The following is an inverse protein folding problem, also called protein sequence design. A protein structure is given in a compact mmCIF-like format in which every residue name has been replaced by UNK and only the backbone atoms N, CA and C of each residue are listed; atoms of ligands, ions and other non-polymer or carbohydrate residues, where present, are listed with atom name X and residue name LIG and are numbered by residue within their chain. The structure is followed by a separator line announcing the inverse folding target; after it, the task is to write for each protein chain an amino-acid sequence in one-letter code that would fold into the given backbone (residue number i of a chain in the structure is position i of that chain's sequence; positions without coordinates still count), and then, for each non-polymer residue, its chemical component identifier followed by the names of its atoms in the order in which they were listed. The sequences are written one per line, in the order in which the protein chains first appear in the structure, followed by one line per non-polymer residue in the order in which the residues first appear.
data_IF_966273185231
#
_entry.id   IF_966273185231
#
_cell.length_a   1.000
_cell.length_b   1.000
_cell.length_c   1.000
_cell.angle_alpha   90.00
_cell.angle_beta   90.00
_cell.angle_gamma   90.00
#
_symmetry.space_group_name_H-M   'P 1'
#
loop_
_entity.id
_entity.type
_entity.pdbx_description
1 polymer ?
#
# COMPACT_ATOMS: atom_id res chain seq x y z
N UNK A 1 -6.00 -13.85 20.48
CA UNK A 1 -6.09 -13.21 18.73
C UNK A 1 -6.93 -12.11 18.89
N UNK A 2 -6.19 -11.01 19.16
CA UNK A 2 -7.21 -10.08 17.77
C UNK A 2 -7.57 -10.59 16.61
N UNK A 3 -8.92 -10.63 16.58
CA UNK A 3 -9.32 -10.83 14.92
C UNK A 3 -8.74 -10.10 13.96
N UNK A 4 -8.27 -10.52 13.10
CA UNK A 4 -7.27 -9.69 12.14
C UNK A 4 -8.37 -9.56 11.00
N UNK A 5 -8.72 -8.17 10.93
CA UNK A 5 -9.63 -7.76 9.96
C UNK A 5 -8.85 -7.83 7.99
N UNK A 6 -9.83 -8.27 7.80
CA UNK A 6 -9.87 -7.99 6.45
C UNK A 6 -10.35 -7.04 5.39
N UNK A 7 -9.97 -6.26 5.07
CA UNK A 7 -10.25 -5.04 4.24
C UNK A 7 -10.21 -5.58 2.79
N UNK A 8 -11.49 -6.09 2.43
CA UNK A 8 -11.79 -6.12 1.09
C UNK A 8 -12.98 -5.24 0.64
N UNK A 9 -13.24 -4.32 1.11
CA UNK A 9 -14.25 -3.17 0.76
C UNK A 9 -13.99 -1.92 1.64
N UNK A 10 -13.91 -0.65 0.56
CA UNK A 10 -13.63 0.52 1.53
C UNK A 10 -14.44 0.96 2.87
N UNK A 11 -15.73 0.03 2.67
CA UNK A 11 -16.39 0.55 3.97
C UNK A 11 -16.23 -0.70 5.19
N UNK A 12 -15.23 -1.39 4.92
CA UNK A 12 -15.08 -2.48 5.92
C UNK A 12 -13.83 -1.58 7.04
N UNK A 13 -13.11 -0.72 6.64
CA UNK A 13 -12.21 0.02 7.11
C UNK A 13 -13.20 0.74 8.36
N UNK A 14 -13.01 0.45 9.37
CA UNK A 14 -13.81 1.45 10.57
C UNK A 14 -12.69 1.81 11.93
N UNK A 15 -11.51 1.63 11.00
CA UNK A 15 -10.44 2.13 12.23
C UNK A 15 -10.67 3.43 12.96
N UNK A 16 -10.30 4.30 14.28
CA UNK A 16 -10.15 4.91 14.59
C UNK A 16 -8.88 5.65 13.74
N UNK A 17 -7.75 5.31 13.54
CA UNK A 17 -6.38 5.99 12.55
C UNK A 17 -6.75 5.75 11.52
N UNK A 18 -6.11 5.94 10.20
CA UNK A 18 -5.77 6.00 8.81
C UNK A 18 -5.18 4.40 9.07
N UNK A 19 -5.75 3.59 7.54
CA UNK A 19 -4.92 2.34 7.70
C UNK A 19 -3.58 3.01 7.15
N UNK A 20 -2.80 2.09 7.27
CA UNK A 20 -1.15 2.24 6.56
C UNK A 20 -0.69 1.32 7.18
N UNK A 21 0.13 -0.08 5.80
CA UNK A 21 0.54 -1.22 6.57
C UNK A 21 1.59 -1.13 7.22
N UNK A 22 2.44 0.07 7.65
CA UNK A 22 3.66 0.33 8.96
C UNK A 22 2.78 0.20 10.16
N UNK A 23 1.55 1.01 10.71
CA UNK A 23 1.25 1.61 11.23
C UNK A 23 0.14 0.12 12.23
N UNK A 24 -0.37 -0.59 11.50
CA UNK A 24 -1.18 -1.29 11.56
C UNK A 24 -0.87 -2.83 11.12
N UNK A 25 -0.67 -3.62 12.31
CA UNK A 25 -1.06 -4.89 12.73
C UNK A 25 -1.58 -5.87 12.74
N UNK A 26 -2.72 -5.45 12.74
CA UNK A 26 -4.26 -6.30 12.77
C UNK A 26 -5.32 -5.49 12.21
N UNK A 27 -4.66 -5.77 10.75
CA UNK A 27 -5.55 -5.41 9.41
C UNK A 27 -4.94 -5.22 8.00
N UNK A 28 -5.24 -5.94 7.02
CA UNK A 28 -4.76 -6.06 5.71
C UNK A 28 -5.51 -5.95 4.88
N UNK A 29 -5.24 -5.37 3.77
CA UNK A 29 -6.46 -5.03 2.08
C UNK A 29 -5.75 -5.84 1.39
N UNK A 30 -7.19 -6.62 0.72
CA UNK A 30 -7.09 -7.62 -0.30
C UNK A 30 -6.25 -6.59 -1.63
N UNK A 31 -5.82 -8.03 -2.44
CA UNK A 31 -4.72 -8.03 -3.70
C UNK A 31 -6.23 -6.88 -4.78
N UNK A 32 -7.69 -7.75 -4.68
CA UNK A 32 -8.62 -7.03 -5.54
C UNK A 32 -8.68 -5.84 -5.15
N UNK A 33 -8.67 -5.25 -3.71
CA UNK A 33 -9.22 -3.55 -3.49
C UNK A 33 -8.23 -2.55 -3.77
N UNK A 34 -6.55 -3.56 -3.62
CA UNK A 34 -5.55 -3.11 -3.90
C UNK A 34 -5.25 -1.98 -5.24
N UNK A 35 -5.80 -3.61 -6.09
CA UNK A 35 -6.20 -3.45 -7.73
C UNK A 35 -7.21 -2.42 -8.00
N UNK A 36 -7.71 -2.23 -7.41
CA UNK A 36 -9.06 -1.65 -7.51
C UNK A 36 -9.09 0.07 -7.53
N UNK A 37 -8.35 0.19 -6.31
CA UNK A 37 -7.72 2.02 -5.87
C UNK A 37 -6.64 1.86 -6.37
N UNK A 38 -5.90 1.54 -7.15
CA UNK A 38 -4.37 1.55 -8.29
C UNK A 38 -5.22 2.06 -9.41
N UNK A 39 -6.24 1.17 -10.15
CA UNK A 39 -6.95 1.73 -11.23
C UNK A 39 -7.65 3.33 -11.00
N UNK A 40 -8.45 3.52 -9.93
CA UNK A 40 -8.71 5.05 -9.53
C UNK A 40 -7.83 6.24 -9.43
N UNK A 41 -6.75 5.60 -9.07
CA UNK A 41 -5.80 6.29 -9.04
C UNK A 41 -5.42 6.95 -10.60
N UNK A 42 -4.95 5.75 -11.67
CA UNK A 42 -4.22 5.92 -13.03
C UNK A 42 -5.56 6.58 -13.16
N UNK A 43 -6.90 6.28 -13.24
CA UNK A 43 -8.34 7.51 -14.41
C UNK A 43 -7.62 8.62 -13.72
N UNK A 44 -7.80 8.65 -12.11
CA UNK A 44 -7.50 10.24 -12.06
C UNK A 44 -6.28 11.10 -11.99
N UNK A 45 -5.17 10.72 -11.96
CA UNK A 45 -3.63 10.87 -12.25
C UNK A 45 -3.59 10.88 -12.99
N UNK A 46 -3.72 9.72 -14.30
CA UNK A 46 -3.08 9.68 -15.18
C UNK A 46 -2.37 8.50 -15.68
N UNK A 47 -1.76 7.79 -16.82
CA UNK A 47 -0.99 6.84 -16.84
C UNK A 47 0.59 7.39 -17.17
N UNK A 48 1.26 7.34 -16.40
CA UNK A 48 2.95 7.64 -16.35
C UNK A 48 3.75 6.62 -15.89
N UNK A 49 4.95 6.56 -16.17
CA UNK A 49 6.10 5.75 -15.57
C UNK A 49 6.14 5.90 -14.05
N UNK A 50 6.28 7.31 -13.73
CA UNK A 50 5.92 7.61 -12.17
C UNK A 50 5.25 7.07 -11.09
N UNK A 51 3.42 7.23 -11.75
CA UNK A 51 2.33 7.15 -11.52
C UNK A 51 2.92 5.22 -11.03
N UNK A 52 3.34 4.36 -12.50
CA UNK A 52 2.72 3.13 -12.38
C UNK A 52 4.15 2.64 -11.28
N UNK A 53 5.10 2.98 -11.44
CA UNK A 53 6.21 2.48 -10.48
C UNK A 53 5.62 2.70 -9.08
N UNK A 54 5.46 3.60 -8.05
CA UNK A 54 4.44 3.91 -6.68
C UNK A 54 3.05 3.35 -6.60
N UNK A 55 2.65 2.76 -7.72
CA UNK A 55 1.37 1.85 -7.45
C UNK A 55 2.05 0.27 -7.71
N UNK A 56 3.01 0.39 -8.29
CA UNK A 56 3.95 -1.30 -8.11
C UNK A 56 4.28 -1.20 -6.73
N UNK A 57 5.16 -0.42 -6.54
CA UNK A 57 5.45 -0.48 -5.10
C UNK A 57 4.22 -0.33 -3.84
N UNK A 58 3.02 0.29 -3.83
CA UNK A 58 2.03 -0.13 -2.87
C UNK A 58 1.54 -1.34 -2.99
N UNK A 59 1.51 -1.90 -4.45
CA UNK A 59 0.95 -3.20 -4.70
C UNK A 59 2.09 -4.43 -3.84
N UNK A 60 2.97 -4.04 -3.81
CA UNK A 60 3.83 -5.46 -3.51
C UNK A 60 4.44 -5.31 -1.88
N UNK A 61 4.00 -3.66 -1.39
CA UNK A 61 3.98 -3.39 0.58
C UNK A 61 2.96 -4.20 0.92
N UNK A 62 1.60 -3.57 0.29
CA UNK A 62 0.57 -4.40 0.76
C UNK A 62 0.11 -6.02 0.61
N UNK A 63 1.01 -6.72 0.00
CA UNK A 63 1.28 -8.02 -0.61
C UNK A 63 2.14 -8.46 0.64
N UNK A 64 3.12 -8.25 1.18
CA UNK A 64 4.21 -8.42 1.99
C UNK A 64 3.58 -7.99 3.37
N UNK A 65 2.73 -7.07 3.54
CA UNK A 65 2.03 -7.06 4.68
C UNK A 65 1.39 -8.20 5.01
N UNK A 66 0.48 -8.32 3.60
CA UNK A 66 -0.88 -9.38 4.45
C UNK A 66 0.11 -10.80 4.62
N UNK A 67 0.72 -10.71 3.11
CA UNK A 67 1.45 -12.46 3.58
C UNK A 67 1.93 -12.60 5.07
N UNK A 68 2.24 -11.43 5.80
CA UNK A 68 3.12 -11.26 6.87
C UNK A 68 1.81 -11.47 8.27
N UNK A 69 0.77 -10.78 8.01
CA UNK A 69 0.04 -11.45 8.94
C UNK A 69 -0.77 -12.11 9.28
N UNK A 70 -0.81 -12.85 7.85
CA UNK A 70 -1.67 -14.37 7.35
C UNK A 70 -0.43 -15.56 7.79
N UNK A 71 0.62 -15.08 8.63
CA UNK A 71 1.84 -16.06 8.74
C UNK A 71 1.96 -17.09 7.44
N UNK A 72 1.93 -16.49 6.31
CA UNK A 72 2.40 -16.78 5.19
C UNK A 72 3.71 -16.99 4.93
N UNK A 73 4.00 -18.09 4.18
CA UNK A 73 5.93 -17.76 4.16
C UNK A 73 6.29 -16.57 3.07
N UNK A 74 6.85 -15.80 4.06
CA UNK A 74 7.32 -14.64 3.27
C UNK A 74 9.14 -14.97 3.50
N UNK A 75 10.03 -14.83 2.48
CA UNK A 75 11.33 -15.19 3.06
C UNK A 75 11.82 -13.34 3.35
N UNK A 76 13.25 -13.39 4.35
CA UNK A 76 13.63 -12.52 4.96
C UNK A 76 13.95 -11.53 3.50
N UNK A 77 14.63 -11.91 2.45
CA UNK A 77 14.48 -11.31 1.10
C UNK A 77 13.79 -10.35 0.69
N UNK A 78 12.48 -11.14 0.51
CA UNK A 78 10.92 -10.36 0.42
C UNK A 78 10.91 -8.76 1.69
N UNK A 79 10.93 -8.89 2.73
CA UNK A 79 11.00 -8.47 3.75
C UNK A 79 11.30 -7.30 3.31
N UNK A 80 12.84 -7.23 2.79
CA UNK A 80 14.26 -6.23 2.73
C UNK A 80 14.03 -5.26 1.13
N UNK A 81 13.08 -6.35 0.37
CA UNK A 81 12.74 -5.81 -0.72
C UNK A 81 12.05 -4.84 -0.98
N UNK A 82 11.06 -3.96 -0.08
CA UNK A 82 10.45 -2.84 0.06
C UNK A 82 11.23 -1.86 0.40
N UNK A 83 11.94 -2.40 1.27
CA UNK A 83 12.91 -0.93 2.28
C UNK A 83 13.70 -0.47 0.89
N UNK A 84 14.31 -1.82 0.42
CA UNK A 84 15.63 -1.37 -1.27
C UNK A 84 14.86 -0.70 -2.17
N UNK A 85 13.71 -1.02 -3.20
CA UNK A 85 13.19 -0.61 -3.56
C UNK A 85 12.48 1.08 -3.35
N UNK A 86 12.18 1.66 -1.54
CA UNK A 86 12.29 2.55 -1.67
C UNK A 86 12.88 3.50 -1.77
N UNK A 87 14.61 2.76 -0.85
CA UNK A 87 15.98 3.65 -1.53
C UNK A 87 16.13 3.79 -2.66
N UNK A 88 16.32 3.07 -3.35
CA UNK A 88 16.59 3.16 -4.82
C UNK A 88 15.30 3.79 -5.76
N UNK A 89 14.75 4.09 -5.46
CA UNK A 89 13.21 5.20 -5.65
C UNK A 89 13.76 6.60 -5.04
N UNK A 90 14.32 6.83 -4.26
CA UNK A 90 15.06 8.22 -3.44
C UNK A 90 16.55 8.24 -3.94
N UNK A 91 17.00 7.23 -4.49
CA UNK A 91 18.39 7.76 -5.15
C UNK A 91 18.41 8.29 -6.78
N UNK A 92 17.15 7.80 -6.92
CA UNK A 92 17.41 7.90 -8.86
C UNK A 92 15.98 9.45 -8.70
N UNK A 93 14.79 9.74 -7.55
CA UNK A 93 14.14 10.68 -7.67
C UNK A 93 14.89 11.83 -6.90
N UNK A 94 15.18 11.43 -6.11
CA UNK A 94 15.54 12.69 -5.29
C UNK A 94 14.93 13.03 -4.07
N UNK A 95 13.81 11.98 -4.36
CA UNK A 95 12.58 12.27 -3.07
C UNK A 95 11.97 10.82 -2.34
N UNK A 96 11.41 10.65 -1.44
CA UNK A 96 10.82 9.03 -0.82
C UNK A 96 9.86 8.90 -1.98
N UNK A 97 9.51 7.69 -1.90
CA UNK A 97 8.04 7.05 -2.76
C UNK A 97 6.79 7.81 -1.80
N UNK A 98 6.36 7.78 -0.68
CA UNK A 98 5.69 7.91 0.11
C UNK A 98 5.36 9.36 -0.18
N UNK A 99 6.39 10.24 -0.86
CA UNK A 99 6.49 12.05 -1.31
C UNK A 99 5.69 11.81 -2.29
N UNK A 100 5.08 11.09 -3.26
CA UNK A 100 4.95 11.35 -4.63
C UNK A 100 3.35 11.34 -4.45
N UNK A 101 2.60 11.98 -5.08
CA UNK A 101 1.00 12.15 -5.18
C UNK A 101 0.02 11.21 -5.48
N UNK A 102 0.46 10.29 -6.06
CA UNK A 102 -0.04 8.88 -6.65
C UNK A 102 -0.31 8.12 -4.67
N UNK A 103 1.13 8.13 -4.04
CA UNK A 103 1.00 7.47 -2.80
C UNK A 103 -0.41 8.11 -1.77
N UNK A 104 -0.12 9.43 -1.82
CA UNK A 104 -0.77 10.32 -0.51
C UNK A 104 -2.23 9.49 -1.53
N UNK A 105 -2.66 10.05 -3.03
CA UNK A 105 -4.04 9.55 -3.74
C UNK A 105 -4.12 8.14 -3.38
N UNK A 106 -3.43 7.16 -3.39
CA UNK A 106 -3.90 5.71 -3.04
C UNK A 106 -4.46 5.76 -2.01
N UNK A 107 -3.65 6.06 -0.68
CA UNK A 107 -4.00 5.79 0.95
C UNK A 107 -5.26 6.74 1.38
N UNK A 108 -5.30 7.94 0.79
CA UNK A 108 -6.45 8.93 0.81
C UNK A 108 -8.27 8.43 0.37
N UNK A 109 -7.84 7.65 -0.69
CA UNK A 109 -9.12 6.60 -1.38
C UNK A 109 -9.50 5.57 -0.42
N UNK A 110 -8.29 4.62 0.20
CA UNK A 110 -8.33 3.93 0.66
C UNK A 110 -9.03 4.22 2.63
N UNK A 111 -8.52 5.03 2.82
CA UNK A 111 -9.21 5.67 4.00
C UNK A 111 -10.51 7.26 3.78
N UNK A 112 -10.97 6.91 2.55
CA UNK A 112 -12.00 7.04 2.59
C UNK A 112 -12.20 8.98 2.80
N UNK A 113 -11.00 9.70 2.29
CA UNK A 113 -10.41 10.82 2.48
C UNK A 113 -9.84 11.32 3.38
N UNK A 114 -9.55 9.86 4.39
CA UNK A 114 -8.99 10.36 5.85
C UNK A 114 -7.51 9.96 6.25
N UNK A 115 -6.71 11.25 5.05
CA UNK A 115 -4.94 10.68 5.08
C UNK A 115 -4.28 11.98 4.97
#
# INVERSE_FOLDING_TARGET
MKDIICIDSLEKWTGSTPYHPDDISYAYVTTELVTEIAKQVRAKMGNSPTINEVLEYIQFHEEVHRQLLLAEPVSELIKLKVDQWAREYRNHKGKWIHQEPAYEEFYRLLNRGNW
#
